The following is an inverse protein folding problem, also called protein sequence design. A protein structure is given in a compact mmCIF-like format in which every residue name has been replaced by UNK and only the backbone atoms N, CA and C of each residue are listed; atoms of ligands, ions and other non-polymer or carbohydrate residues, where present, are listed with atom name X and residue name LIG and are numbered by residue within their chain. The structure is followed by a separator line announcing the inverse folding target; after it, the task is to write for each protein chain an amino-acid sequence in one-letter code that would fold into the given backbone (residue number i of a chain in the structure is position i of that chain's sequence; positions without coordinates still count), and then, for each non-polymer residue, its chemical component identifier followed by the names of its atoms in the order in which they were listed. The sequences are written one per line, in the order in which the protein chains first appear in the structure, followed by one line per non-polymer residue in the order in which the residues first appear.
data_IF_135359182091
#
_entry.id   IF_135359182091
#
_cell.length_a   1.000
_cell.length_b   1.000
_cell.length_c   1.000
_cell.angle_alpha   90.00
_cell.angle_beta   90.00
_cell.angle_gamma   90.00
#
_symmetry.space_group_name_H-M   'P 1'
#
loop_
_entity.id
_entity.type
_entity.pdbx_description
1 polymer ?
#
# COMPACT_ATOMS: atom_id res chain seq x y z
N UNK A 1 25.92 -34.42 17.62
CA UNK A 1 24.42 -33.96 17.46
C UNK A 1 24.24 -32.80 17.02
N UNK A 2 23.68 -32.32 15.72
CA UNK A 2 24.13 -31.14 15.26
C UNK A 2 22.50 -30.97 15.64
N UNK A 3 22.52 -29.78 16.13
CA UNK A 3 21.33 -29.26 16.57
C UNK A 3 20.92 -28.20 15.31
N UNK A 4 19.72 -28.20 14.36
CA UNK A 4 19.52 -26.64 13.49
C UNK A 4 18.52 -26.47 14.23
N UNK A 5 18.46 -25.36 14.39
CA UNK A 5 17.60 -24.78 14.83
C UNK A 5 17.05 -23.49 13.77
N UNK A 6 16.62 -24.13 12.85
CA UNK A 6 15.68 -23.21 11.84
C UNK A 6 14.86 -21.88 12.30
N UNK A 7 15.36 -21.51 13.39
CA UNK A 7 14.35 -20.20 13.81
C UNK A 7 14.82 -18.62 13.01
N UNK A 8 13.73 -18.25 12.65
CA UNK A 8 13.38 -17.49 11.78
C UNK A 8 13.57 -15.95 12.82
N UNK A 9 14.92 -15.42 13.01
CA UNK A 9 15.13 -14.64 13.89
C UNK A 9 14.78 -13.48 13.05
N UNK A 10 13.61 -12.84 13.60
CA UNK A 10 13.24 -11.41 13.54
C UNK A 10 14.30 -10.22 13.82
N UNK A 11 15.09 -9.65 12.91
CA UNK A 11 16.33 -9.01 13.31
C UNK A 11 15.44 -8.01 13.71
N UNK A 12 15.88 -7.16 15.16
CA UNK A 12 15.42 -6.09 15.47
C UNK A 12 16.36 -5.16 15.06
N UNK A 13 16.77 -3.93 14.19
CA UNK A 13 17.73 -3.21 14.04
C UNK A 13 18.15 -2.57 14.76
N UNK A 14 18.88 -1.96 14.85
CA UNK A 14 19.00 -0.43 15.72
C UNK A 14 18.33 0.78 14.99
N UNK A 15 17.30 1.76 15.30
CA UNK A 15 16.93 2.44 14.61
C UNK A 15 18.05 3.59 14.10
N UNK A 16 18.35 3.92 12.60
CA UNK A 16 18.71 4.99 11.96
C UNK A 16 17.30 6.00 12.01
N UNK A 17 17.61 7.13 12.74
CA UNK A 17 16.72 8.35 12.67
C UNK A 17 16.77 8.83 11.31
N UNK A 18 17.73 8.72 10.19
CA UNK A 18 17.47 9.61 9.21
C UNK A 18 16.92 8.72 7.97
N UNK A 19 16.50 7.22 8.35
CA UNK A 19 16.21 6.66 7.45
C UNK A 19 14.59 6.29 7.14
N UNK A 20 13.77 7.19 7.89
CA UNK A 20 11.94 6.98 8.25
C UNK A 20 11.54 8.09 7.43
N UNK A 21 11.79 8.44 5.90
CA UNK A 21 11.30 9.21 5.60
C UNK A 21 10.57 9.50 4.42
N UNK A 22 9.89 8.11 4.23
CA UNK A 22 9.02 8.17 3.06
C UNK A 22 7.70 8.55 3.31
N UNK A 23 7.32 8.84 4.61
CA UNK A 23 5.83 9.71 4.95
C UNK A 23 5.98 11.14 4.58
N UNK A 24 6.77 11.47 3.85
CA UNK A 24 6.74 12.37 2.81
C UNK A 24 6.67 12.41 1.41
N UNK A 25 6.86 10.85 1.00
CA UNK A 25 6.13 10.41 -0.48
C UNK A 25 4.78 10.07 -0.72
N UNK A 26 4.06 9.62 0.41
CA UNK A 26 2.88 9.26 0.79
C UNK A 26 1.96 10.42 0.11
N UNK A 27 1.13 9.74 -0.75
CA UNK A 27 -0.28 11.10 -1.33
C UNK A 27 -1.02 10.71 0.18
N UNK A 28 -1.25 11.67 0.50
CA UNK A 28 -2.16 11.82 1.80
C UNK A 28 -3.44 11.71 1.52
N UNK A 29 -4.34 12.46 0.45
CA UNK A 29 -5.26 13.03 -0.32
C UNK A 29 -6.13 11.52 -0.60
N UNK A 30 -5.12 11.20 -1.42
CA UNK A 30 -5.91 9.31 -1.98
C UNK A 30 -5.43 8.27 -0.85
N UNK A 31 -4.87 8.92 0.28
CA UNK A 31 -4.64 7.58 1.03
C UNK A 31 -6.14 7.36 1.87
N UNK A 32 -6.18 6.19 1.51
CA UNK A 32 -7.76 5.85 2.17
C UNK A 32 -7.28 4.56 3.66
N UNK A 33 -8.43 4.50 4.41
CA UNK A 33 -7.87 3.57 5.38
C UNK A 33 -9.36 3.24 5.67
N UNK A 34 -9.98 2.13 5.45
CA UNK A 34 -10.92 1.07 5.72
C UNK A 34 -11.46 0.78 7.57
N UNK A 35 -12.16 0.62 8.13
CA UNK A 35 -12.95 0.44 9.25
C UNK A 35 -12.45 1.00 10.02
N UNK A 36 -11.90 2.52 9.90
CA UNK A 36 -11.65 3.29 10.84
C UNK A 36 -12.72 4.11 11.80
N UNK A 37 -13.03 4.18 12.86
CA UNK A 37 -13.52 4.78 13.44
C UNK A 37 -14.15 6.36 13.10
N UNK A 38 -12.59 6.96 13.07
CA UNK A 38 -13.43 8.44 12.76
C UNK A 38 -12.40 8.89 11.27
N UNK A 39 -13.47 9.10 10.22
CA UNK A 39 -13.14 9.55 8.92
C UNK A 39 -11.82 10.45 8.72
N UNK A 40 -10.91 9.49 8.06
CA UNK A 40 -9.84 10.08 7.94
C UNK A 40 -8.82 10.58 9.27
N UNK A 41 -8.81 9.59 10.41
CA UNK A 41 -7.76 9.64 11.58
C UNK A 41 -6.34 8.01 10.75
N UNK A 42 -6.74 7.84 10.19
CA UNK A 42 -5.37 6.70 9.65
C UNK A 42 -4.60 7.84 8.29
N UNK A 43 -4.90 8.82 8.13
CA UNK A 43 -4.06 9.78 7.26
C UNK A 43 -2.86 10.40 8.53
N UNK A 44 -3.50 10.84 9.91
CA UNK A 44 -2.72 11.40 10.72
C UNK A 44 -1.94 10.71 11.61
N UNK A 45 -1.47 8.98 11.35
CA UNK A 45 -0.88 8.50 12.39
C UNK A 45 0.88 8.22 11.06
N UNK A 46 0.49 8.31 9.93
CA UNK A 46 1.54 9.02 9.04
C UNK A 46 2.23 10.10 9.37
N UNK A 47 3.84 10.22 10.06
CA UNK A 47 4.41 11.52 10.23
C UNK A 47 5.76 11.43 10.67
N UNK A 48 6.51 12.49 10.90
CA UNK A 48 7.99 12.41 11.37
C UNK A 48 8.06 11.52 12.42
N UNK A 49 9.45 11.04 12.29
CA UNK A 49 9.86 10.19 13.03
C UNK A 49 9.88 10.93 14.65
N UNK A 50 10.44 11.99 14.75
CA UNK A 50 10.33 12.74 16.12
C UNK A 50 9.15 12.74 16.88
N UNK A 51 8.15 12.86 15.70
CA UNK A 51 6.60 12.64 16.61
C UNK A 51 5.84 11.76 16.88
N UNK A 52 6.75 10.46 16.34
CA UNK A 52 6.29 8.87 17.22
C UNK A 52 5.32 8.84 18.32
N UNK A 53 5.89 9.73 19.72
CA UNK A 53 6.09 9.47 20.34
C UNK A 53 4.47 10.58 20.92
N UNK A 54 3.76 11.22 19.92
CA UNK A 54 3.11 12.08 20.37
C UNK A 54 1.71 11.03 20.05
N UNK A 55 1.13 11.22 21.37
CA UNK A 55 -0.20 10.48 21.60
C UNK A 55 -1.84 11.17 21.06
N UNK A 56 -1.40 12.37 20.56
CA UNK A 56 -2.74 13.16 19.98
C UNK A 56 -3.49 12.88 19.12
N UNK A 57 -3.01 12.18 18.25
CA UNK A 57 -3.33 11.13 16.51
C UNK A 57 -3.25 9.38 17.14
N UNK A 58 -4.46 9.21 16.93
CA UNK A 58 -4.78 7.82 16.99
C UNK A 58 -5.65 7.58 16.05
N UNK A 59 -5.20 6.53 15.19
CA UNK A 59 -6.50 5.41 14.11
C UNK A 59 -6.87 4.12 15.49
N UNK A 60 -8.01 4.06 15.47
CA UNK A 60 -8.91 2.96 16.22
C UNK A 60 -9.90 2.89 15.25
N UNK A 61 -10.46 1.34 15.47
CA UNK A 61 -10.90 0.62 14.47
C UNK A 61 -12.54 1.19 14.87
N UNK A 62 -13.49 0.98 14.31
CA UNK A 62 -14.85 0.96 14.66
C UNK A 62 -15.46 -0.39 15.54
N UNK A 63 -15.82 -1.10 15.19
CA UNK A 63 -16.59 -2.47 15.75
C UNK A 63 -15.52 -3.73 15.70
N UNK A 64 -14.52 -3.93 14.37
CA UNK A 64 -13.79 -5.08 14.72
C UNK A 64 -12.29 -4.62 14.84
N UNK A 65 -11.57 -5.60 15.49
CA UNK A 65 -10.35 -5.69 14.90
C UNK A 65 -9.79 -5.63 13.82
N UNK A 66 -9.74 -5.91 13.01
CA UNK A 66 -9.57 -5.03 11.85
C UNK A 66 -9.19 -3.98 10.95
N UNK A 67 -7.84 -3.47 10.75
CA UNK A 67 -7.93 -2.46 9.87
C UNK A 67 -7.03 -2.47 8.79
N UNK A 68 -7.43 -1.72 7.33
CA UNK A 68 -6.79 -1.48 5.93
C UNK A 68 -6.49 -0.47 5.63
N UNK A 69 -5.16 0.01 5.67
CA UNK A 69 -4.90 0.66 5.04
C UNK A 69 -4.24 0.96 3.60
N UNK A 70 -4.79 1.63 2.39
CA UNK A 70 -4.43 1.97 1.17
C UNK A 70 -3.60 2.65 1.33
N UNK A 71 -2.56 2.75 0.90
CA UNK A 71 -1.55 4.20 0.56
C UNK A 71 -0.24 3.97 -0.82
N UNK A 72 -1.18 5.32 -1.17
CA UNK A 72 -0.86 5.82 -2.73
C UNK A 72 0.80 6.27 -2.36
N UNK A 73 1.97 6.24 -2.92
CA UNK A 73 2.76 7.42 -3.10
C UNK A 73 3.02 7.57 -4.28
N UNK A 74 3.38 8.96 -4.33
CA UNK A 74 4.09 10.28 -5.23
C UNK A 74 4.91 9.68 -6.30
N UNK A 75 5.45 8.73 -6.04
CA UNK A 75 6.36 8.17 -7.12
C UNK A 75 6.86 6.58 -6.59
N UNK A 76 7.90 6.04 -6.91
CA UNK A 76 8.65 5.04 -6.55
C UNK A 76 9.32 5.12 -5.58
N UNK A 77 9.08 3.73 -4.60
CA UNK A 77 9.78 3.67 -3.21
C UNK A 77 10.33 2.27 -2.82
N UNK A 78 11.76 2.51 -2.60
CA UNK A 78 12.30 1.30 -1.94
C UNK A 78 12.08 1.12 -0.79
N UNK A 79 11.12 0.02 0.18
CA UNK A 79 10.91 -0.27 1.37
C UNK A 79 12.20 -1.20 2.19
N UNK A 80 12.38 -0.96 2.96
CA UNK A 80 13.41 -1.10 4.00
C UNK A 80 13.27 -2.08 5.06
N UNK A 81 11.75 -0.85 6.19
CA UNK A 81 11.97 -1.25 7.29
C UNK A 81 10.14 -0.90 7.64
N UNK A 82 9.76 -1.39 8.84
CA UNK A 82 8.48 -1.03 9.22
C UNK A 82 8.15 -0.71 10.46
N UNK A 83 7.94 0.69 11.24
CA UNK A 83 7.72 0.80 12.58
C UNK A 83 6.11 1.05 13.06
N UNK A 84 5.55 0.05 13.69
CA UNK A 84 4.27 0.19 13.91
C UNK A 84 4.31 0.60 15.41
N UNK A 85 3.54 1.89 16.29
CA UNK A 85 3.27 1.96 17.57
C UNK A 85 1.64 1.86 17.81
N UNK A 86 1.51 0.76 18.70
CA UNK A 86 -0.15 0.73 18.73
C UNK A 86 0.30 1.18 20.50
N UNK A 87 -1.42 1.20 20.80
CA UNK A 87 -1.89 1.52 22.02
C UNK A 87 -0.81 0.76 23.30
N UNK A 88 -0.67 1.14 24.55
CA UNK A 88 -0.21 0.24 25.67
C UNK A 88 -1.11 -0.39 26.39
N UNK A 89 -1.85 -1.17 25.38
CA UNK A 89 -2.58 -2.33 26.12
C UNK A 89 -2.99 -3.28 25.06
N UNK A 90 -4.08 -4.16 25.46
CA UNK A 90 -4.29 -5.60 24.47
C UNK A 90 -4.72 -4.80 22.79
N UNK A 91 -5.25 -3.55 22.89
CA UNK A 91 -5.38 -2.97 21.62
C UNK A 91 -4.09 -2.89 20.65
N UNK A 92 -3.51 -2.97 21.01
CA UNK A 92 -1.83 -3.14 20.09
C UNK A 92 -2.32 -4.19 19.45
N UNK A 93 -1.95 -4.11 17.91
CA UNK A 93 -2.04 -4.78 16.60
C UNK A 93 -0.53 -5.58 17.12
N UNK A 94 -1.34 -7.12 16.68
CA UNK A 94 0.09 -8.18 16.91
C UNK A 94 0.65 -8.80 15.47
N UNK A 95 0.05 -8.47 14.32
CA UNK A 95 0.17 -8.89 12.97
C UNK A 95 0.03 -7.51 12.30
N UNK A 96 0.75 -7.72 10.97
CA UNK A 96 1.00 -6.93 10.15
C UNK A 96 0.88 -7.74 8.58
N UNK A 97 0.09 -7.39 7.69
CA UNK A 97 0.54 -7.73 6.44
C UNK A 97 0.67 -6.90 5.65
N UNK A 98 1.86 -7.27 4.67
CA UNK A 98 1.87 -6.14 3.46
C UNK A 98 2.06 -6.62 2.20
N UNK A 99 1.53 -5.95 1.42
CA UNK A 99 0.91 -5.46 -0.02
C UNK A 99 2.06 -4.60 -1.16
N UNK A 100 2.38 -5.23 -2.08
CA UNK A 100 3.10 -3.94 -2.63
C UNK A 100 2.05 -4.15 -3.79
N UNK A 101 1.98 -2.93 -4.27
CA UNK A 101 1.20 -2.37 -6.26
C UNK A 101 -0.17 -3.10 -6.31
N UNK A 102 -0.78 -3.49 -5.18
CA UNK A 102 -2.28 -3.67 -4.86
C UNK A 102 -3.08 -2.74 -4.66
N UNK A 103 -3.25 -1.84 -5.77
CA UNK A 103 -4.14 -0.57 -5.27
C UNK A 103 -5.71 -0.58 -4.41
N UNK A 104 -6.60 -1.90 -4.63
CA UNK A 104 -7.43 -2.03 -4.75
C UNK A 104 -7.91 -3.15 -3.78
N UNK A 105 -7.30 -3.23 -2.64
CA UNK A 105 -6.82 -4.35 -1.78
C UNK A 105 -8.41 -3.92 -1.15
N UNK A 106 -9.31 -5.41 -0.83
CA UNK A 106 -10.15 -5.67 -0.05
C UNK A 106 -9.97 -6.57 1.05
N UNK A 107 -10.80 -6.53 2.09
CA UNK A 107 -10.86 -7.63 3.34
C UNK A 107 -10.93 -9.42 2.71
N UNK A 108 -12.00 -9.55 2.20
CA UNK A 108 -11.93 -11.14 1.33
C UNK A 108 -10.56 -11.56 1.37
N UNK A 109 -9.68 -10.33 0.24
CA UNK A 109 -8.35 -11.05 -0.29
C UNK A 109 -6.95 -10.43 0.64
N UNK A 110 -7.58 -9.90 1.52
CA UNK A 110 -6.50 -9.22 2.75
C UNK A 110 -6.30 -10.29 3.43
N UNK A 111 -7.01 -11.20 3.92
CA UNK A 111 -7.40 -12.56 4.83
C UNK A 111 -6.74 -13.85 3.73
N UNK A 112 -6.36 -13.27 2.72
CA UNK A 112 -5.06 -14.58 2.00
C UNK A 112 -3.60 -14.34 2.35
N UNK A 113 -2.59 -15.10 1.41
CA UNK A 113 -1.47 -14.82 2.11
C UNK A 113 -0.74 -13.28 1.03
N UNK A 114 -0.34 -12.85 2.02
CA UNK A 114 0.40 -11.66 2.15
C UNK A 114 1.45 -11.53 0.96
N UNK A 115 2.39 -10.78 0.63
CA UNK A 115 3.94 -10.43 -0.07
C UNK A 115 4.72 -10.54 1.57
N UNK A 116 4.76 -10.12 2.18
CA UNK A 116 5.38 -10.25 3.56
C UNK A 116 4.29 -10.09 5.02
N UNK A 117 4.13 -11.66 5.97
CA UNK A 117 3.21 -11.52 7.23
C UNK A 117 4.51 -10.65 7.95
N UNK A 118 4.45 -10.42 9.37
CA UNK A 118 5.04 -9.60 10.21
C UNK A 118 4.76 -10.13 11.22
N UNK A 119 4.54 -11.08 12.43
CA UNK A 119 4.42 -11.07 13.75
C UNK A 119 4.68 -9.54 14.43
N UNK A 120 3.72 -8.66 15.19
CA UNK A 120 4.30 -7.63 15.78
C UNK A 120 4.72 -7.71 17.38
N UNK A 121 5.60 -7.05 17.98
CA UNK A 121 5.56 -7.38 19.49
C UNK A 121 4.95 -5.63 20.32
N UNK A 122 4.64 -5.89 21.57
CA UNK A 122 4.17 -4.82 22.28
C UNK A 122 5.22 -3.58 22.22
N UNK A 123 5.39 -2.72 21.62
CA UNK A 123 6.38 -1.83 21.36
C UNK A 123 5.59 -0.25 21.75
N UNK A 124 5.30 -0.28 23.17
CA UNK A 124 4.99 1.60 23.00
C UNK A 124 5.47 2.53 22.80
N UNK A 125 7.39 2.13 23.12
CA UNK A 125 8.39 3.25 22.78
C UNK A 125 8.88 3.31 21.36
N UNK A 126 8.29 2.59 20.48
CA UNK A 126 8.61 2.60 18.91
C UNK A 126 10.30 2.60 19.20
N UNK A 127 10.67 1.33 19.64
CA UNK A 127 11.86 1.84 19.57
C UNK A 127 12.34 0.22 18.64
N UNK A 128 11.25 -0.66 17.73
CA UNK A 128 11.31 -2.03 17.49
C UNK A 128 10.75 -1.18 15.81
N UNK A 129 12.09 -2.02 15.23
CA UNK A 129 12.17 -1.89 13.51
C UNK A 129 11.93 -2.84 13.44
N UNK A 130 10.75 -3.56 11.96
CA UNK A 130 10.57 -4.51 11.78
C UNK A 130 11.73 -4.48 10.26
N UNK A 131 12.58 -5.74 9.72
CA UNK A 131 12.73 -5.37 8.41
C UNK A 131 12.00 -5.87 7.44
N UNK A 132 12.04 -5.20 5.88
CA UNK A 132 11.29 -5.61 5.04
C UNK A 132 11.77 -6.09 3.99
N UNK A 133 11.39 -7.09 3.38
CA UNK A 133 12.32 -7.78 2.55
C UNK A 133 11.97 -7.38 0.89
N UNK A 134 13.60 -6.96 0.89
CA UNK A 134 13.59 -6.04 -0.67
C UNK A 134 13.17 -6.97 -2.04
N UNK A 135 12.90 -8.14 -1.91
CA UNK A 135 12.21 -9.12 -2.95
C UNK A 135 11.14 -8.85 -3.89
N UNK A 136 9.95 -8.48 -2.78
CA UNK A 136 8.49 -7.69 -3.32
C UNK A 136 8.06 -6.01 -2.99
N UNK A 137 9.41 -5.70 -1.97
CA UNK A 137 9.29 -4.20 -1.65
C UNK A 137 10.48 -3.41 -2.16
N UNK A 138 10.96 -3.52 -3.27
CA UNK A 138 12.13 -3.01 -4.22
C UNK A 138 11.81 -2.03 -4.49
N UNK A 139 10.50 -1.85 -5.44
CA UNK A 139 9.76 -0.98 -6.33
C UNK A 139 8.23 -0.81 -5.92
N UNK A 140 7.91 -0.28 -5.49
CA UNK A 140 6.68 -0.14 -4.54
C UNK A 140 5.95 1.58 -4.57
N UNK A 141 4.92 1.43 -5.33
CA UNK A 141 4.02 2.23 -6.02
C UNK A 141 3.13 2.75 -5.22
N UNK A 142 2.27 1.49 -4.47
CA UNK A 142 1.19 1.50 -4.09
C UNK A 142 1.41 0.41 -2.41
N UNK A 143 1.07 0.83 -1.55
CA UNK A 143 1.05 -0.16 -0.57
C UNK A 143 -0.09 -0.24 0.53
N UNK A 144 -0.28 -1.86 0.77
CA UNK A 144 -1.46 -1.65 1.25
C UNK A 144 -0.75 -2.54 2.85
N UNK A 145 -1.34 -2.23 3.94
CA UNK A 145 -1.56 -2.43 4.99
C UNK A 145 -2.34 -3.45 5.83
N UNK A 146 -2.69 -4.55 6.36
CA UNK A 146 -3.81 -4.67 6.98
C UNK A 146 -3.35 -5.41 8.39
N UNK A 147 -4.02 -5.34 8.99
CA UNK A 147 -3.83 -5.57 10.37
C UNK A 147 -5.28 -6.64 10.79
N UNK A 148 -4.93 -7.73 10.81
CA UNK A 148 -6.15 -8.58 10.93
C UNK A 148 -6.37 -8.85 12.49
N UNK A 149 -5.64 -8.88 13.79
CA UNK A 149 -6.14 -8.86 14.67
C UNK A 149 -4.92 -8.17 15.60
N UNK A 150 -5.26 -8.35 17.13
CA UNK A 150 -4.46 -7.88 18.09
C UNK A 150 -4.03 -8.29 19.21
N UNK A 151 -3.60 -8.17 20.37
CA UNK A 151 -3.35 -8.87 21.45
C UNK A 151 -4.21 -9.09 22.68
N UNK A 152 -5.18 -9.19 22.15
CA UNK A 152 -6.58 -9.79 22.60
C UNK A 152 -8.00 -8.51 23.31
N UNK A 153 -8.03 -7.31 22.56
CA UNK A 153 -8.96 -6.85 22.41
C UNK A 153 -10.05 -6.26 21.46
N UNK A 154 -11.00 -5.77 21.42
CA UNK A 154 -11.92 -5.68 20.30
C UNK A 154 -12.03 -4.88 19.35
N UNK A 155 -11.01 -4.01 20.04
CA UNK A 155 -10.85 -2.79 19.05
C UNK A 155 -9.73 -2.64 18.70
N UNK A 156 -8.76 -2.24 17.11
CA UNK A 156 -7.29 -1.97 17.25
C UNK A 156 -6.87 -0.29 17.14
N UNK A 157 -5.62 -0.29 18.22
CA UNK A 157 -5.70 1.14 18.23
C UNK A 157 -3.81 1.42 17.60
N UNK A 158 -3.79 2.03 17.01
CA UNK A 158 -2.53 2.60 16.27
C UNK A 158 -2.10 4.29 16.45
N UNK A 159 -1.02 4.31 17.31
CA UNK A 159 -0.43 5.81 17.35
C UNK A 159 0.22 6.24 15.91
N UNK A 160 0.98 5.39 15.17
CA UNK A 160 2.08 5.85 14.41
C UNK A 160 2.05 4.20 13.79
N UNK A 161 2.86 5.08 12.70
CA UNK A 161 3.13 3.90 11.41
C UNK A 161 4.66 4.53 10.94
N UNK A 162 5.70 4.38 11.09
CA UNK A 162 6.73 4.79 9.87
C UNK A 162 7.03 3.63 9.29
N UNK A 163 7.29 4.20 7.95
CA UNK A 163 7.96 3.60 6.52
C UNK A 163 9.19 3.93 6.52
N UNK A 164 10.56 3.52 6.65
CA UNK A 164 11.69 3.17 6.19
C UNK A 164 12.37 3.09 4.73
N UNK A 165 12.93 3.75 4.05
CA UNK A 165 13.54 2.89 2.71
C UNK A 165 13.77 4.48 1.80
N UNK A 166 13.58 4.36 0.31
CA UNK A 166 14.88 5.14 -0.32
C UNK A 166 13.85 5.57 -1.68
N UNK A 167 13.51 6.91 -1.88
CA UNK A 167 12.86 7.19 -2.89
C UNK A 167 13.14 7.36 -3.94
N UNK A 168 13.22 6.43 -4.78
CA UNK A 168 13.34 5.62 -6.24
C UNK A 168 12.90 6.87 -7.47
N UNK A 169 12.63 8.09 -7.21
CA UNK A 169 11.83 8.90 -8.54
C UNK A 169 10.39 8.72 -8.60
N UNK A 170 9.81 9.55 -9.74
CA UNK A 170 8.60 9.73 -9.83
C UNK A 170 8.53 8.25 -11.14
N UNK A 171 7.36 8.35 -11.05
CA UNK A 171 6.91 7.14 -11.99
C UNK A 171 6.14 7.86 -12.82
N UNK A 172 6.80 7.87 -14.15
CA UNK A 172 6.47 8.64 -15.49
C UNK A 172 5.57 7.57 -15.75
N UNK A 173 4.11 8.10 -15.74
CA UNK A 173 3.26 6.87 -16.05
C UNK A 173 3.26 7.50 -18.14
N UNK A 174 4.13 7.19 -18.19
CA UNK A 174 3.48 6.52 -20.05
C UNK A 174 2.67 6.11 -20.24
N UNK A 175 1.47 6.77 -20.19
CA UNK A 175 -0.13 7.08 -21.03
C UNK A 175 0.56 6.72 -22.35
N UNK A 176 0.37 5.42 -22.46
CA UNK A 176 0.74 4.75 -24.23
C UNK A 176 -0.45 5.30 -24.59
N UNK A 177 -0.73 6.05 -25.34
CA UNK A 177 -2.01 6.58 -26.10
C UNK A 177 -2.15 5.52 -27.14
N UNK A 178 -2.16 4.27 -27.23
CA UNK A 178 -2.30 3.76 -28.23
C UNK A 178 -3.96 4.33 -29.23
N UNK A 179 -3.27 4.81 -29.83
CA UNK A 179 -4.10 5.44 -31.27
C UNK A 179 -4.06 4.42 -32.33
N UNK A 180 -4.98 3.63 -32.13
CA UNK A 180 -5.20 2.56 -32.84
C UNK A 180 -5.86 3.37 -34.49
N UNK A 181 -5.25 3.61 -35.45
CA UNK A 181 -5.05 3.94 -36.70
C UNK A 181 -6.15 3.03 -37.16
N UNK A 182 -7.44 3.12 -36.92
CA UNK A 182 -8.68 2.29 -37.32
C UNK A 182 -8.41 2.96 -39.25
N UNK A 183 -7.46 2.52 -40.08
CA UNK A 183 -7.52 2.12 -41.76
C UNK A 183 -8.85 1.98 -41.97
N UNK A 184 -9.74 2.75 -42.59
CA UNK A 184 -10.92 1.79 -43.21
C UNK A 184 -10.59 1.24 -44.73
N UNK A 185 -10.33 -0.23 -44.35
CA UNK A 185 -10.57 -1.00 -45.81
C UNK A 185 -11.64 -0.68 -46.79
N UNK A 186 -11.75 -0.15 -47.82
CA UNK A 186 -12.22 0.16 -48.74
C UNK A 186 -12.13 -0.56 -49.55
N UNK A 187 -12.56 -1.41 -49.33
CA UNK A 187 -12.91 -3.13 -50.05
C UNK A 187 -13.66 -3.94 -49.43
N UNK A 188 -14.76 -3.39 -49.36
CA UNK A 188 -15.81 -4.32 -49.65
C UNK A 188 -17.74 -3.88 -49.96
N UNK A 189 -17.99 -2.88 -50.42
CA UNK A 189 -18.91 -2.38 -50.87
C UNK A 189 -19.34 -2.38 -52.20
N UNK A 190 -19.69 -3.53 -53.03
CA UNK A 190 -20.48 -3.79 -54.38
C UNK A 190 -21.61 -3.18 -54.53
N UNK A 191 -21.36 -1.67 -54.43
CA UNK A 191 -22.45 -0.96 -55.28
C UNK A 191 -23.39 -1.76 -56.39
N UNK A 192 -25.06 -2.54 -56.21
CA UNK A 192 -25.30 -3.11 -57.24
C UNK A 192 -25.98 -1.78 -58.42
N UNK A 193 -25.44 -2.48 -59.56
CA UNK A 193 -25.61 -1.55 -60.55
C UNK A 193 -27.51 -1.37 -60.89
N UNK A 194 -27.71 -0.09 -60.75
CA UNK A 194 -29.27 -0.24 -61.31
C UNK A 194 -29.49 1.16 -61.65
N UNK A 195 -29.54 1.26 -63.26
CA UNK A 195 -30.63 2.21 -63.89
C UNK A 195 -30.06 3.70 -63.82
N UNK A 196 -29.59 4.09 -64.87
CA UNK A 196 -30.43 4.84 -66.12
C UNK A 196 -29.18 6.04 -66.91
N UNK A 197 -29.62 5.93 -68.30
CA UNK A 197 -28.79 6.82 -69.11
C UNK A 197 -29.64 8.11 -69.52
N UNK A 198 -28.51 9.20 -70.08
CA UNK A 198 -28.93 9.87 -71.07
C UNK A 198 -27.94 10.49 -71.67
N UNK A 199 -28.29 10.16 -73.62
CA UNK A 199 -27.20 10.63 -74.68
C UNK A 199 -26.67 12.21 -74.79
N UNK A 200 -25.95 12.27 -75.46
CA UNK A 200 -25.57 13.85 -76.68
C UNK A 200 -24.02 13.77 -77.05
N UNK A 201 -24.38 12.54 -78.46
CA UNK A 201 -24.50 13.70 -79.85
C UNK A 201 -23.18 14.63 -79.95
N UNK A 202 -22.11 14.20 -80.83
CA UNK A 202 -21.49 15.05 -81.73
C UNK A 202 -20.91 14.46 -82.76
#
# INVERSE_FOLDING_TARGET
MQHSCSRTCQHVDEISVGQWNLYMKIDKYNLQCYNEKHDGSGKDVFRAWDERLDRSKIVESDDEQELLFSIPFNGAVKMTGLCVIGENGPSHPNIVKLWSNVPELRFDNARGKAHQEIALTYDPSGTLAYQVSPSHFSRVTHLSLYFPSNFGDETTCIYYIGLRGEYLGEVKSNIVIATYEARPQLKDHKVDDLLTGNREIQ
#
